data_IF_291267115350
#
_entry.id   IF_291267115350
#
_cell.length_a   1.000
_cell.length_b   1.000
_cell.length_c   1.000
_cell.angle_alpha   90.00
_cell.angle_beta   90.00
_cell.angle_gamma   90.00
#
_symmetry.space_group_name_H-M   'P 1'
#
loop_
_entity.id
_entity.type
_entity.pdbx_description
1 polymer ?
#
# COMPACT_ATOMS: atom_id res chain seq x y z
N UNK A 1 15.33 -22.29 -28.87
CA UNK A 1 14.16 -21.67 -28.84
C UNK A 1 14.63 -20.66 -28.04
N UNK A 2 15.62 -19.16 -28.28
CA UNK A 2 14.63 -17.82 -28.47
C UNK A 2 13.67 -17.19 -27.19
N UNK A 3 13.92 -16.30 -26.58
CA UNK A 3 14.46 -14.79 -27.26
C UNK A 3 14.59 -14.17 -26.15
N UNK A 4 16.11 -13.23 -26.29
CA UNK A 4 16.30 -11.94 -27.08
C UNK A 4 15.85 -10.96 -26.15
N UNK A 5 16.19 -10.16 -25.57
CA UNK A 5 17.33 -8.93 -26.09
C UNK A 5 18.24 -8.71 -24.97
N UNK A 6 19.55 -8.31 -25.62
CA UNK A 6 20.24 -7.80 -24.88
C UNK A 6 21.10 -6.86 -26.17
N UNK A 7 21.69 -5.93 -25.48
CA UNK A 7 22.69 -4.61 -26.41
C UNK A 7 22.45 -3.74 -27.34
N UNK A 8 22.60 -2.53 -26.86
CA UNK A 8 23.59 -1.78 -27.89
C UNK A 8 23.66 -0.11 -26.80
N UNK A 9 24.89 0.02 -26.73
CA UNK A 9 26.26 0.14 -26.95
C UNK A 9 26.00 1.46 -27.52
N UNK A 10 26.87 2.79 -27.23
CA UNK A 10 27.56 3.65 -27.95
C UNK A 10 28.50 4.43 -27.02
N UNK A 11 29.62 3.74 -26.81
CA UNK A 11 30.60 4.34 -27.96
C UNK A 11 31.27 5.22 -27.09
N UNK A 12 32.88 5.99 -27.17
CA UNK A 12 33.92 5.38 -28.00
C UNK A 12 35.17 5.70 -27.26
N UNK A 13 36.41 5.09 -26.88
CA UNK A 13 37.65 5.84 -26.88
C UNK A 13 38.03 6.27 -27.71
N UNK A 14 38.56 7.68 -28.19
CA UNK A 14 39.73 7.69 -29.33
C UNK A 14 40.64 8.83 -28.47
N UNK A 15 42.11 7.93 -28.84
CA UNK A 15 43.04 8.63 -29.28
C UNK A 15 43.97 9.83 -28.68
N UNK A 16 45.14 10.10 -28.36
CA UNK A 16 46.27 10.68 -27.87
C UNK A 16 46.82 11.84 -29.12
N UNK A 17 47.59 12.72 -28.66
CA UNK A 17 48.57 13.26 -28.77
C UNK A 17 48.53 14.90 -28.80
N UNK A 18 49.61 15.27 -27.81
CA UNK A 18 49.92 16.78 -28.50
C UNK A 18 50.32 18.04 -26.85
N UNK A 19 51.42 17.85 -27.04
CA UNK A 19 52.55 19.00 -26.17
C UNK A 19 52.84 20.57 -26.50
N UNK A 20 52.55 21.73 -25.21
CA UNK A 20 53.52 22.09 -25.68
C UNK A 20 52.55 23.68 -25.90
N UNK A 21 52.45 24.63 -24.81
CA UNK A 21 51.72 26.03 -24.98
C UNK A 21 51.54 26.96 -24.02
N UNK A 22 52.60 27.91 -23.66
CA UNK A 22 52.70 28.78 -22.52
C UNK A 22 51.67 29.67 -22.21
N UNK A 23 50.91 30.05 -21.12
CA UNK A 23 51.75 31.87 -20.72
C UNK A 23 50.76 32.04 -19.21
N UNK A 24 51.52 32.62 -18.51
CA UNK A 24 50.97 32.97 -17.37
C UNK A 24 49.70 34.27 -17.27
N UNK A 25 49.10 34.14 -15.80
CA UNK A 25 48.45 34.65 -15.76
C UNK A 25 47.74 34.46 -13.93
N UNK A 26 48.28 35.03 -13.31
CA UNK A 26 47.70 35.33 -12.08
C UNK A 26 46.36 35.45 -11.92
N UNK A 27 45.47 35.18 -10.85
CA UNK A 27 44.24 35.97 -10.16
C UNK A 27 44.08 35.41 -8.95
N UNK A 28 44.11 36.09 -7.83
CA UNK A 28 43.85 36.03 -6.67
C UNK A 28 42.26 36.02 -5.77
N UNK A 29 42.34 35.15 -4.81
CA UNK A 29 40.86 35.63 -4.28
C UNK A 29 40.11 34.34 -4.80
N UNK A 30 39.18 33.82 -3.51
CA UNK A 30 38.81 34.28 -2.03
C UNK A 30 38.63 33.15 -1.16
N UNK A 31 38.76 33.37 -0.49
CA UNK A 31 38.18 32.09 0.61
C UNK A 31 36.78 32.69 0.93
N UNK A 32 36.17 31.63 0.70
CA UNK A 32 34.42 30.56 0.92
C UNK A 32 35.08 29.95 1.98
N UNK A 33 35.20 29.85 3.86
CA UNK A 33 34.57 29.39 4.64
C UNK A 33 33.12 28.78 4.70
N UNK A 34 32.42 27.85 3.88
CA UNK A 34 31.13 27.65 4.45
C UNK A 34 31.03 26.31 4.87
N UNK A 35 31.22 26.69 5.97
CA UNK A 35 30.42 26.07 7.25
C UNK A 35 29.10 25.68 6.81
N UNK A 36 29.22 24.67 6.27
CA UNK A 36 27.72 23.44 5.97
C UNK A 36 27.37 22.94 7.07
N UNK A 37 26.64 23.71 8.31
CA UNK A 37 25.60 22.73 9.30
C UNK A 37 24.60 21.62 7.70
N UNK A 38 25.60 20.45 8.92
CA UNK A 38 24.81 19.21 8.00
C UNK A 38 23.73 18.83 9.39
N UNK A 39 22.59 19.76 9.15
CA UNK A 39 21.40 18.96 9.82
C UNK A 39 21.43 17.81 9.51
N UNK A 40 21.61 16.78 10.42
CA UNK A 40 21.13 15.29 10.78
C UNK A 40 20.05 14.50 9.44
N UNK A 41 20.81 13.87 8.88
CA UNK A 41 20.60 12.55 8.10
C UNK A 41 20.78 11.22 8.93
N UNK A 42 20.52 11.30 9.76
CA UNK A 42 20.44 9.75 10.85
C UNK A 42 19.56 9.19 9.90
N UNK A 43 20.00 8.11 9.28
CA UNK A 43 18.89 6.64 9.02
C UNK A 43 18.21 6.17 9.85
N UNK A 44 17.31 6.47 9.94
CA UNK A 44 16.52 5.37 10.87
C UNK A 44 16.57 4.07 10.86
N UNK A 45 17.28 3.48 11.47
CA UNK A 45 17.51 1.82 11.85
C UNK A 45 15.94 1.38 11.31
N UNK A 46 15.51 1.03 10.68
CA UNK A 46 13.72 0.11 10.88
C UNK A 46 13.80 -1.15 10.51
N UNK A 47 15.07 -1.74 10.26
CA UNK A 47 15.48 -2.66 10.05
C UNK A 47 14.84 -3.92 11.06
N UNK A 48 14.12 -3.94 12.13
CA UNK A 48 13.64 -4.46 13.05
C UNK A 48 12.03 -4.15 13.36
N UNK A 49 11.69 -2.94 12.37
CA UNK A 49 9.89 -3.18 12.39
C UNK A 49 9.33 -4.52 11.58
N UNK A 50 8.99 -4.83 12.08
CA UNK A 50 8.28 -6.24 11.61
C UNK A 50 6.61 -5.92 11.11
N UNK A 51 6.58 -6.11 9.81
CA UNK A 51 5.19 -5.87 9.53
C UNK A 51 4.32 -6.98 9.39
N UNK A 52 3.16 -6.90 10.03
CA UNK A 52 2.09 -7.37 10.19
C UNK A 52 0.39 -7.45 9.36
N UNK A 53 -0.22 -8.68 9.51
CA UNK A 53 -1.69 -8.11 8.89
C UNK A 53 -2.48 -7.13 9.67
N UNK A 54 -3.41 -6.79 8.78
CA UNK A 54 -4.37 -5.99 9.68
C UNK A 54 -5.39 -6.20 10.23
N UNK A 55 -5.24 -5.78 11.74
CA UNK A 55 -6.58 -6.19 12.93
C UNK A 55 -7.94 -5.23 12.39
N UNK A 56 -8.70 -6.10 12.17
CA UNK A 56 -9.60 -5.49 11.88
C UNK A 56 -10.79 -5.87 12.35
N UNK A 57 -12.27 -4.84 13.01
CA UNK A 57 -13.38 -5.39 13.38
C UNK A 57 -14.45 -4.77 12.44
N UNK A 58 -15.45 -5.94 12.47
CA UNK A 58 -16.71 -5.68 11.98
C UNK A 58 -18.15 -5.03 12.72
N UNK A 59 -18.23 -3.73 12.49
CA UNK A 59 -19.10 -2.59 13.30
C UNK A 59 -20.50 -2.79 12.93
N UNK A 60 -20.99 -3.01 11.66
CA UNK A 60 -22.24 -3.12 12.31
C UNK A 60 -22.81 -3.36 10.82
N UNK A 61 -24.08 -4.45 10.38
CA UNK A 61 -24.93 -4.86 9.78
C UNK A 61 -26.26 -4.71 9.61
N UNK A 62 -26.87 -3.92 9.14
CA UNK A 62 -27.77 -3.06 8.86
C UNK A 62 -29.20 -3.45 7.96
N UNK A 63 -30.14 -4.32 7.87
CA UNK A 63 -31.02 -4.53 6.37
C UNK A 63 -31.39 -3.00 6.26
N UNK A 64 -31.21 -2.77 5.01
CA UNK A 64 -31.97 -1.82 4.45
C UNK A 64 -32.81 -2.71 2.85
N UNK A 65 -33.93 -2.81 3.13
CA UNK A 65 -34.78 -3.50 2.33
C UNK A 65 -34.30 -4.80 1.68
N UNK A 66 -34.39 -5.51 0.83
CA UNK A 66 -34.18 -6.99 0.54
C UNK A 66 -32.22 -6.67 0.27
N UNK A 67 -31.76 -5.47 0.75
CA UNK A 67 -30.32 -5.68 1.14
C UNK A 67 -29.64 -5.42 2.35
N UNK A 68 -28.08 -5.64 2.78
CA UNK A 68 -27.69 -4.99 4.21
C UNK A 68 -26.51 -3.65 3.89
N UNK A 69 -26.77 -2.86 4.58
CA UNK A 69 -25.47 -1.76 5.00
C UNK A 69 -24.53 -2.44 6.17
N UNK A 70 -23.39 -2.86 5.53
CA UNK A 70 -22.26 -3.32 6.54
C UNK A 70 -21.30 -2.26 6.66
N UNK A 71 -20.75 -1.98 8.32
CA UNK A 71 -19.51 -1.41 8.39
C UNK A 71 -18.89 -1.88 9.09
N UNK A 72 -17.46 -1.93 8.70
CA UNK A 72 -15.72 -2.23 9.17
C UNK A 72 -14.72 -1.43 9.40
N UNK A 73 -14.27 -1.58 10.44
CA UNK A 73 -12.69 -0.82 10.63
C UNK A 73 -11.59 -1.61 10.54
N UNK A 74 -10.57 -0.60 9.92
CA UNK A 74 -9.12 -1.48 10.36
C UNK A 74 -8.65 -0.90 11.40
N UNK A 75 -8.64 -1.63 12.30
CA UNK A 75 -7.90 -1.07 13.63
C UNK A 75 -6.27 -0.50 13.55
N UNK A 76 -5.77 -1.52 13.33
CA UNK A 76 -4.22 -1.43 12.89
C UNK A 76 -3.76 -2.07 11.95
N UNK A 77 -2.65 -1.78 11.12
CA UNK A 77 -1.59 -2.04 10.00
C UNK A 77 -0.03 -1.90 9.87
N UNK A 78 0.76 -2.60 10.72
CA UNK A 78 1.89 -1.55 10.93
C UNK A 78 2.51 -2.20 10.54
N UNK A 79 3.39 -1.51 10.27
CA UNK A 79 4.56 -1.45 8.42
C UNK A 79 3.91 -2.10 7.25
N UNK A 80 2.82 -1.78 7.01
CA UNK A 80 2.51 -2.14 5.65
C UNK A 80 1.25 -1.73 5.86
N UNK A 81 1.03 -1.11 4.44
CA UNK A 81 -0.24 -0.53 3.72
C UNK A 81 -1.09 -1.55 3.91
N UNK A 82 -2.71 -1.25 3.46
CA UNK A 82 -3.78 -1.69 3.50
C UNK A 82 -3.83 -1.85 1.95
N UNK A 83 -4.54 -2.91 0.88
CA UNK A 83 -4.42 -2.82 0.07
C UNK A 83 -5.98 -3.11 -1.02
N UNK A 84 -6.50 -3.98 0.01
CA UNK A 84 -8.11 -3.73 -0.17
C UNK A 84 -8.78 -4.17 1.29
N UNK A 85 -10.14 -3.94 0.99
CA UNK A 85 -10.85 -4.02 2.44
C UNK A 85 -12.40 -4.29 1.66
N UNK A 86 -13.42 -4.74 2.65
CA UNK A 86 -14.60 -5.40 2.25
C UNK A 86 -15.05 -6.25 3.15
N UNK A 87 -16.37 -6.86 2.60
CA UNK A 87 -16.90 -8.18 3.66
C UNK A 87 -17.08 -9.31 3.11
N UNK A 88 -17.18 -10.41 3.73
CA UNK A 88 -17.59 -11.57 3.27
C UNK A 88 -18.95 -11.63 4.33
N UNK A 89 -19.80 -12.19 3.03
CA UNK A 89 -21.25 -12.14 3.88
C UNK A 89 -22.37 -13.28 2.88
N UNK A 90 -23.18 -14.16 3.45
CA UNK A 90 -23.49 -15.34 3.11
C UNK A 90 -24.19 -15.73 4.04
N UNK A 91 -24.91 -17.28 3.90
CA UNK A 91 -25.64 -18.39 4.54
C UNK A 91 -25.23 -19.36 4.17
N UNK A 92 -26.13 -20.82 4.63
CA UNK A 92 -25.71 -22.33 4.39
C UNK A 92 -25.20 -22.35 2.85
N UNK A 93 -26.05 -21.89 2.02
CA UNK A 93 -25.75 -21.95 0.53
C UNK A 93 -25.47 -20.75 -0.07
N UNK A 94 -25.24 -19.65 0.18
CA UNK A 94 -24.31 -18.49 0.16
C UNK A 94 -23.21 -17.95 0.50
N UNK A 95 -22.22 -17.41 -0.35
CA UNK A 95 -20.58 -17.24 0.16
C UNK A 95 -20.36 -16.48 -0.39
N UNK A 96 -20.95 -14.58 -0.81
CA UNK A 96 -20.09 -14.10 -1.84
C UNK A 96 -18.72 -12.74 -0.69
N UNK A 97 -18.10 -12.63 -1.28
CA UNK A 97 -16.97 -11.00 -0.86
C UNK A 97 -17.50 -10.17 -1.88
N UNK A 98 -17.59 -8.64 -1.02
CA UNK A 98 -17.87 -7.53 -1.73
C UNK A 98 -16.94 -6.43 -1.18
N UNK A 99 -15.71 -5.81 -2.16
CA UNK A 99 -15.27 -4.56 -2.10
C UNK A 99 -16.16 -3.71 -1.70
N UNK A 100 -15.20 -3.13 -0.62
CA UNK A 100 -15.42 -1.35 -0.49
C UNK A 100 -14.69 -0.88 -0.83
N UNK A 101 -15.48 0.29 -1.36
CA UNK A 101 -14.71 1.25 -2.53
C UNK A 101 -14.30 2.54 -1.60
N UNK A 102 -14.22 2.29 -0.15
CA UNK A 102 -13.85 3.33 0.85
C UNK A 102 -11.93 3.22 1.05
N UNK A 103 -11.30 4.19 1.00
CA UNK A 103 -9.90 4.02 1.19
C UNK A 103 -9.80 4.54 2.18
N UNK A 104 -10.58 4.91 3.65
CA UNK A 104 -9.79 5.33 5.28
C UNK A 104 -10.45 3.89 5.59
N UNK A 105 -9.93 3.97 7.16
CA UNK A 105 -9.81 3.20 7.99
C UNK A 105 -11.62 2.19 8.42
N UNK A 106 -12.22 3.48 8.31
CA UNK A 106 -13.77 2.81 8.59
C UNK A 106 -14.16 2.88 7.21
N UNK A 107 -14.57 1.97 6.96
CA UNK A 107 -15.46 1.89 5.38
C UNK A 107 -16.30 0.93 5.43
N UNK A 108 -17.34 1.43 4.51
CA UNK A 108 -18.64 0.52 3.95
C UNK A 108 -18.72 0.00 3.01
N UNK A 109 -19.83 -1.11 2.89
CA UNK A 109 -19.90 -1.49 1.42
C UNK A 109 -21.83 -1.69 1.72
N UNK A 110 -22.82 -2.18 0.36
CA UNK A 110 -24.08 -3.09 0.46
C UNK A 110 -24.09 -3.71 -0.11
N UNK A 111 -24.47 -4.71 0.09
CA UNK A 111 -24.93 -6.66 -0.35
C UNK A 111 -25.53 -6.21 -1.76
N UNK A 112 -25.44 -7.10 -2.36
CA UNK A 112 -26.16 -7.43 -3.63
C UNK A 112 -27.84 -7.41 -2.79
N UNK A 113 -28.60 -7.87 -3.69
CA UNK A 113 -30.21 -8.12 -3.22
C UNK A 113 -30.40 -9.61 -2.69
N UNK A 114 -30.47 -9.44 -1.19
CA UNK A 114 -30.57 -10.89 -0.80
C UNK A 114 -31.93 -11.32 -1.04
N UNK A 115 -32.83 -12.44 -0.58
CA UNK A 115 -33.74 -13.08 -0.34
C UNK A 115 -34.00 -12.90 1.27
N UNK A 116 -35.32 -12.96 1.74
CA UNK A 116 -35.32 -13.23 3.16
C UNK A 116 -34.75 -14.05 3.89
N UNK A 117 -34.03 -14.40 4.79
CA UNK A 117 -33.63 -14.91 5.80
C UNK A 117 -32.49 -14.47 6.49
N UNK A 118 -31.56 -15.41 6.88
CA UNK A 118 -30.73 -15.30 8.20
C UNK A 118 -29.29 -15.14 7.30
N UNK A 119 -28.12 -14.12 7.46
CA UNK A 119 -26.95 -13.52 7.30
C UNK A 119 -26.06 -13.65 8.46
N UNK A 120 -24.55 -14.19 8.04
CA UNK A 120 -23.79 -13.76 8.50
C UNK A 120 -22.87 -12.50 7.75
N UNK A 121 -22.08 -11.91 8.34
CA UNK A 121 -21.30 -10.60 7.93
C UNK A 121 -19.94 -11.10 8.70
N UNK A 122 -19.22 -10.77 7.96
CA UNK A 122 -17.55 -10.18 8.54
C UNK A 122 -16.56 -9.68 7.62
N UNK A 123 -16.08 -8.27 8.19
CA UNK A 123 -15.57 -7.27 7.55
C UNK A 123 -13.79 -7.77 7.45
N UNK A 124 -13.44 -7.40 6.53
CA UNK A 124 -12.12 -7.91 6.06
C UNK A 124 -11.38 -7.38 5.62
N UNK A 125 -9.64 -6.95 5.54
CA UNK A 125 -8.98 -6.23 5.25
C UNK A 125 -7.45 -7.40 4.77
N UNK A 126 -6.77 -6.70 4.09
CA UNK A 126 -5.63 -7.25 3.41
C UNK A 126 -4.76 -6.43 2.78
N UNK A 127 -3.05 -6.58 3.41
CA UNK A 127 -1.97 -5.93 3.07
C UNK A 127 -1.28 -6.96 2.36
N UNK A 128 0.45 -6.60 2.53
CA UNK A 128 1.55 -7.24 1.94
C UNK A 128 1.97 -8.78 2.65
N UNK A 129 1.27 -9.05 3.91
CA UNK A 129 1.48 -9.78 4.91
C UNK A 129 0.41 -10.61 5.07
N UNK A 130 -0.98 -10.26 4.88
CA UNK A 130 -1.80 -11.37 4.81
C UNK A 130 -3.23 -10.60 4.20
N UNK A 131 -4.20 -11.41 4.63
CA UNK A 131 -6.01 -11.46 5.43
C UNK A 131 -6.10 -11.57 6.42
N UNK A 132 -7.00 -10.60 6.93
CA UNK A 132 -7.31 -10.04 8.17
C UNK A 132 -8.56 -10.86 8.19
N UNK A 133 -9.78 -10.62 8.86
CA UNK A 133 -10.94 -10.91 9.15
C UNK A 133 -11.77 -9.94 11.00
N UNK A 134 -12.41 -9.52 11.04
CA UNK A 134 -13.04 -9.02 11.88
C UNK A 134 -13.96 -10.13 12.36
N UNK A 135 -15.23 -9.36 13.73
CA UNK A 135 -16.03 -10.48 14.24
C UNK A 135 -17.34 -10.49 13.36
N UNK A 136 -17.99 -11.43 13.36
CA UNK A 136 -18.98 -12.22 12.79
C UNK A 136 -20.21 -12.01 13.63
N UNK A 137 -20.69 -11.32 12.89
CA UNK A 137 -22.07 -10.53 12.73
C UNK A 137 -23.71 -11.05 12.11
N UNK A 138 -24.49 -11.19 12.72
CA UNK A 138 -25.82 -12.03 11.89
C UNK A 138 -26.63 -10.78 11.87
N UNK A 139 -27.47 -10.99 10.72
CA UNK A 139 -28.45 -9.87 10.32
C UNK A 139 -29.70 -10.85 9.49
N UNK A 140 -31.03 -10.63 9.78
CA UNK A 140 -32.23 -10.71 8.96
C UNK A 140 -32.39 -10.21 8.27
N UNK A 141 -32.63 -10.92 7.23
CA UNK A 141 -33.59 -9.83 5.97
C UNK A 141 -35.27 -10.33 5.79
N UNK A 142 -35.92 -9.57 6.19
CA UNK A 142 -37.71 -10.21 6.01
C UNK A 142 -38.08 -9.70 4.69
#
# INVERSE_FOLDING_TARGET
MKNEDCFRRIGSCFRRNGSAGRSAGRCVAMACVAVAALTACNPEDRSGEQPFAPTVKTIAAEPVGDSCRMEGQVVLSPNSRVTQRGFRYGNDTLQVDTLSADTTDRFAATTRRLGPGRYYVVAYASNGMGLSLGDTLYVTID
#
